data_IF_902200101945
#
_entry.id   IF_902200101945
#
_cell.length_a   1.000
_cell.length_b   1.000
_cell.length_c   1.000
_cell.angle_alpha   90.00
_cell.angle_beta   90.00
_cell.angle_gamma   90.00
#
_symmetry.space_group_name_H-M   'P 1'
#
loop_
_entity.id
_entity.type
_entity.pdbx_description
1 polymer ?
#
# COMPACT_ATOMS: atom_id res chain seq x y z
N UNK A 1 3.14 -17.83 19.44
CA UNK A 1 3.09 -17.51 17.98
C UNK A 1 3.70 -16.21 18.48
N UNK A 2 4.81 -15.74 17.82
CA UNK A 2 5.13 -14.39 17.63
C UNK A 2 4.55 -13.27 16.83
N UNK A 3 4.40 -12.31 17.47
CA UNK A 3 3.70 -10.99 16.88
C UNK A 3 3.91 -10.27 15.12
N UNK A 4 5.40 -10.73 15.53
CA UNK A 4 6.41 -10.30 13.94
C UNK A 4 5.76 -11.61 12.94
N UNK A 5 5.88 -12.93 12.86
CA UNK A 5 5.33 -13.68 12.37
C UNK A 5 4.28 -13.97 11.30
N UNK A 6 3.12 -13.60 12.52
CA UNK A 6 1.91 -13.00 12.17
C UNK A 6 1.66 -11.89 11.12
N UNK A 7 2.30 -10.65 11.61
CA UNK A 7 2.41 -9.27 10.45
C UNK A 7 2.97 -9.83 9.36
N UNK A 8 4.32 -10.18 9.22
CA UNK A 8 4.90 -10.92 8.14
C UNK A 8 4.31 -12.12 6.87
N UNK A 9 3.40 -12.77 7.54
CA UNK A 9 2.48 -13.54 7.29
C UNK A 9 1.34 -12.69 6.63
N UNK A 10 0.99 -11.62 7.00
CA UNK A 10 0.06 -11.46 6.50
C UNK A 10 -0.02 -10.22 5.27
N UNK A 11 1.39 -9.73 5.41
CA UNK A 11 1.92 -8.63 4.32
C UNK A 11 2.23 -9.62 3.44
N UNK A 12 2.83 -10.64 3.32
CA UNK A 12 2.71 -11.74 2.58
C UNK A 12 1.67 -12.11 1.61
N UNK A 13 0.69 -12.93 2.35
CA UNK A 13 -0.67 -12.40 1.60
C UNK A 13 -1.20 -11.59 0.57
N UNK A 14 -1.24 -10.15 0.94
CA UNK A 14 -1.92 -9.52 0.86
C UNK A 14 -0.99 -8.88 -0.47
N UNK A 15 0.52 -9.11 -0.49
CA UNK A 15 1.73 -9.00 -1.83
C UNK A 15 1.43 -9.97 -2.55
N UNK A 16 0.56 -11.03 -2.38
CA UNK A 16 0.64 -12.36 -3.37
C UNK A 16 -0.87 -11.53 -4.04
N UNK A 17 -1.60 -11.69 -3.34
CA UNK A 17 -2.99 -11.46 -3.85
C UNK A 17 -3.05 -10.13 -4.77
N UNK A 18 -2.26 -9.20 -4.62
CA UNK A 18 -2.25 -8.30 -5.21
C UNK A 18 -1.28 -8.44 -7.16
N UNK A 19 -0.19 -8.87 -6.75
CA UNK A 19 0.19 -9.89 -7.55
C UNK A 19 -0.25 -10.78 -8.79
N UNK A 20 -1.19 -11.20 -7.97
CA UNK A 20 -1.88 -12.25 -8.97
C UNK A 20 -3.05 -11.32 -9.82
N UNK A 21 -3.63 -10.44 -9.12
CA UNK A 21 -5.23 -9.02 -9.58
C UNK A 21 -4.27 -8.63 -10.96
N UNK A 22 -3.32 -8.23 -9.93
CA UNK A 22 -2.60 -6.94 -11.08
C UNK A 22 -2.09 -7.77 -12.35
N UNK A 23 -1.42 -8.84 -12.64
CA UNK A 23 -1.00 -9.58 -13.49
C UNK A 23 -2.26 -10.09 -14.58
N UNK A 24 -3.53 -10.43 -13.46
CA UNK A 24 -4.55 -11.25 -14.32
C UNK A 24 -5.00 -9.84 -14.82
N UNK A 25 -5.19 -8.46 -14.59
CA UNK A 25 -5.71 -7.27 -15.17
C UNK A 25 -4.95 -7.10 -16.29
N UNK A 26 -3.67 -6.67 -16.22
CA UNK A 26 -2.52 -6.61 -17.10
C UNK A 26 -2.68 -7.45 -18.23
N UNK A 27 -2.45 -8.85 -18.49
CA UNK A 27 -3.10 -9.68 -19.22
C UNK A 27 -4.61 -10.01 -20.32
N UNK A 28 -5.31 -8.60 -19.47
CA UNK A 28 -7.08 -8.40 -19.48
C UNK A 28 -7.81 -9.83 -19.36
N UNK A 29 -7.52 -10.64 -18.75
CA UNK A 29 -7.87 -12.07 -17.85
C UNK A 29 -8.92 -11.25 -17.39
N UNK A 30 -10.55 -12.15 -17.64
CA UNK A 30 -11.46 -11.51 -16.88
C UNK A 30 -11.63 -12.46 -15.64
N UNK A 31 -10.72 -13.85 -15.31
CA UNK A 31 -11.00 -14.60 -13.93
C UNK A 31 -10.02 -14.89 -13.42
N UNK A 32 -9.20 -15.89 -12.48
CA UNK A 32 -8.31 -16.50 -12.52
C UNK A 32 -8.34 -17.71 -13.32
N UNK A 33 -8.94 -18.52 -13.97
CA UNK A 33 -9.30 -19.26 -14.99
C UNK A 33 -8.96 -19.08 -16.04
N UNK A 34 -9.43 -18.19 -17.05
CA UNK A 34 -8.78 -17.13 -17.73
C UNK A 34 -7.22 -16.84 -17.65
N UNK A 35 -7.02 -16.51 -16.27
CA UNK A 35 -5.27 -16.32 -16.29
C UNK A 35 -4.64 -17.33 -16.28
N UNK A 36 -4.99 -18.71 -15.68
CA UNK A 36 -4.33 -19.81 -15.41
C UNK A 36 -4.17 -20.64 -16.92
N UNK A 37 -5.14 -20.27 -18.07
CA UNK A 37 -4.46 -20.52 -19.42
C UNK A 37 -3.86 -20.01 -19.84
N UNK A 38 -3.60 -18.45 -20.08
CA UNK A 38 -2.56 -17.44 -21.00
C UNK A 38 -1.67 -18.43 -20.08
N UNK A 39 -1.44 -18.18 -18.98
CA UNK A 39 -0.23 -18.50 -18.23
C UNK A 39 0.68 -20.50 -18.54
N UNK A 40 -0.72 -21.23 -18.35
CA UNK A 40 -0.17 -22.38 -18.94
C UNK A 40 0.40 -22.18 -20.49
N UNK A 41 -0.23 -21.27 -21.61
CA UNK A 41 0.27 -21.19 -22.58
C UNK A 41 1.40 -20.80 -23.16
N UNK A 42 2.13 -19.72 -22.25
CA UNK A 42 3.22 -19.00 -22.02
C UNK A 42 4.49 -20.42 -21.79
N UNK A 43 3.84 -20.68 -20.38
CA UNK A 43 4.67 -21.74 -20.19
C UNK A 43 5.08 -23.29 -20.57
N UNK A 44 3.97 -23.52 -21.76
CA UNK A 44 4.17 -24.72 -22.06
C UNK A 44 5.86 -25.18 -22.93
N UNK A 45 6.31 -23.42 -23.71
CA UNK A 45 7.27 -23.70 -24.19
C UNK A 45 8.87 -23.83 -23.16
N UNK A 46 8.23 -23.29 -22.25
CA UNK A 46 9.43 -23.24 -20.63
C UNK A 46 9.50 -24.50 -19.92
N UNK A 47 8.98 -25.96 -20.81
CA UNK A 47 9.18 -26.97 -19.87
C UNK A 47 8.03 -27.22 -18.56
N UNK A 48 7.67 -26.28 -18.29
CA UNK A 48 6.60 -26.88 -16.76
C UNK A 48 5.32 -27.16 -16.77
N UNK A 49 5.45 -28.30 -15.74
CA UNK A 49 3.95 -28.77 -15.95
C UNK A 49 2.74 -28.06 -15.81
N UNK A 50 1.78 -28.80 -16.42
CA UNK A 50 0.54 -27.95 -16.42
C UNK A 50 -0.14 -26.88 -15.50
N UNK A 51 -0.40 -25.53 -15.24
CA UNK A 51 -0.84 -25.14 -14.00
C UNK A 51 -2.35 -24.96 -14.18
N UNK A 52 -2.99 -25.50 -15.50
CA UNK A 52 -4.63 -24.85 -15.43
C UNK A 52 -5.13 -26.34 -14.62
N UNK A 53 -4.98 -27.74 -14.76
CA UNK A 53 -5.19 -28.92 -14.07
C UNK A 53 -5.22 -28.90 -13.06
N UNK A 54 -3.59 -28.64 -12.35
CA UNK A 54 -3.51 -28.63 -11.41
C UNK A 54 -4.49 -27.51 -10.11
N UNK A 55 -5.05 -27.08 -10.81
CA UNK A 55 -5.82 -25.48 -10.01
C UNK A 55 -4.56 -24.76 -9.29
N UNK A 56 -3.06 -24.85 -9.59
CA UNK A 56 -2.23 -24.51 -8.69
C UNK A 56 -2.06 -22.57 -8.58
N UNK A 57 -2.58 -22.27 -9.46
CA UNK A 57 -2.50 -20.45 -9.12
C UNK A 57 -3.59 -20.10 -8.18
N UNK A 58 -4.70 -20.68 -8.40
CA UNK A 58 -6.37 -20.41 -7.18
C UNK A 58 -5.81 -20.14 -5.65
N UNK A 59 -5.40 -20.65 -5.29
CA UNK A 59 -4.44 -20.34 -3.73
C UNK A 59 -3.77 -18.98 -3.71
N UNK A 60 -3.31 -18.79 -4.86
CA UNK A 60 -2.27 -17.50 -4.55
C UNK A 60 -3.49 -16.13 -4.42
N UNK A 61 -4.29 -16.18 -5.59
CA UNK A 61 -5.61 -15.21 -5.64
C UNK A 61 -6.54 -15.07 -4.19
N UNK A 62 -6.24 -16.23 -3.88
CA UNK A 62 -6.89 -16.55 -1.75
C UNK A 62 -5.80 -16.12 -0.90
N UNK A 63 -4.70 -15.57 -1.62
CA UNK A 63 -3.83 -15.42 -0.45
C UNK A 63 -3.53 -16.70 0.49
N UNK A 64 -3.67 -18.17 0.41
CA UNK A 64 -3.43 -18.80 0.75
C UNK A 64 -2.16 -19.60 0.91
N UNK A 65 -1.44 -18.77 1.59
CA UNK A 65 0.00 -18.89 1.38
C UNK A 65 0.56 -18.88 2.61
N UNK A 66 1.44 -20.27 3.21
CA UNK A 66 1.67 -20.40 4.60
C UNK A 66 3.52 -19.63 4.85
N UNK A 67 4.01 -19.54 3.81
CA UNK A 67 5.55 -19.23 3.34
C UNK A 67 5.56 -18.08 2.24
N UNK A 68 7.00 -17.48 2.15
CA UNK A 68 6.77 -16.78 0.72
C UNK A 68 6.51 -17.12 -0.38
N UNK A 69 6.25 -16.98 -1.14
CA UNK A 69 5.77 -17.81 -2.68
C UNK A 69 6.94 -17.78 -4.06
N UNK A 70 8.19 -18.14 -3.47
CA UNK A 70 9.18 -17.96 -4.54
C UNK A 70 9.16 -18.70 -5.60
N UNK A 71 8.70 -20.13 -5.37
CA UNK A 71 8.18 -20.52 -6.60
C UNK A 71 7.49 -19.96 -7.77
N UNK A 72 6.22 -19.46 -7.67
CA UNK A 72 5.45 -18.74 -8.28
C UNK A 72 5.83 -17.37 -8.63
N UNK A 73 6.21 -16.70 -8.28
CA UNK A 73 7.14 -15.62 -8.05
C UNK A 73 7.96 -15.71 -9.23
N UNK A 74 9.00 -16.84 -9.08
CA UNK A 74 9.82 -17.42 -10.52
C UNK A 74 9.85 -17.43 -11.47
N UNK A 75 8.41 -18.33 -11.93
CA UNK A 75 7.54 -18.90 -12.93
C UNK A 75 7.19 -17.21 -13.31
N UNK A 76 6.59 -16.16 -12.76
CA UNK A 76 5.85 -15.19 -13.07
C UNK A 76 6.81 -14.34 -13.81
N UNK A 77 8.02 -14.18 -13.32
CA UNK A 77 9.01 -13.09 -13.19
C UNK A 77 9.63 -13.80 -14.79
N UNK A 78 9.34 -15.36 -15.02
CA UNK A 78 9.64 -15.35 -16.47
C UNK A 78 8.71 -14.87 -17.54
N UNK A 79 7.65 -14.74 -16.85
CA UNK A 79 6.72 -14.37 -18.37
C UNK A 79 6.82 -12.68 -18.00
N UNK A 80 6.06 -11.86 -17.30
CA UNK A 80 6.12 -10.43 -16.67
C UNK A 80 7.29 -9.96 -15.71
N UNK A 81 7.75 -8.91 -17.15
CA UNK A 81 9.22 -8.56 -16.40
C UNK A 81 9.04 -7.97 -15.50
N UNK A 82 8.00 -6.89 -14.98
CA UNK A 82 7.71 -6.32 -13.67
C UNK A 82 7.25 -7.20 -12.21
N UNK A 83 6.92 -8.61 -12.43
CA UNK A 83 6.27 -9.29 -11.25
C UNK A 83 7.11 -9.10 -9.94
N UNK A 84 8.47 -9.05 -9.97
CA UNK A 84 9.39 -9.14 -8.95
C UNK A 84 9.09 -7.31 -8.12
N UNK A 85 9.15 -6.63 -8.98
CA UNK A 85 9.13 -5.27 -8.62
C UNK A 85 7.53 -4.90 -8.07
N UNK A 86 6.22 -5.34 -9.13
CA UNK A 86 4.93 -5.33 -8.19
C UNK A 86 5.12 -6.26 -6.93
N UNK A 87 5.54 -7.07 -6.96
CA UNK A 87 5.47 -7.76 -5.58
C UNK A 87 5.86 -7.25 -4.17
N UNK A 88 7.27 -6.73 -4.63
CA UNK A 88 7.89 -5.91 -3.36
C UNK A 88 7.44 -4.60 -3.04
N UNK A 89 7.46 -3.73 -4.39
CA UNK A 89 7.09 -2.71 -4.18
C UNK A 89 5.38 -2.37 -4.22
N UNK A 90 4.42 -3.09 -4.66
CA UNK A 90 3.37 -2.37 -5.17
C UNK A 90 2.93 -2.03 -6.26
N UNK A 91 1.68 -2.07 -6.77
CA UNK A 91 1.36 -0.89 -7.80
C UNK A 91 1.57 0.41 -7.08
N UNK A 92 2.37 1.08 -7.90
CA UNK A 92 2.64 2.77 -7.46
C UNK A 92 2.99 2.87 -6.39
N UNK A 93 4.10 1.83 -5.91
CA UNK A 93 4.93 1.90 -4.61
C UNK A 93 4.15 1.91 -3.55
N UNK A 94 2.30 0.95 -3.11
CA UNK A 94 1.78 1.10 -2.72
C UNK A 94 2.43 0.30 -1.19
N UNK A 95 3.53 -0.61 -1.42
CA UNK A 95 3.99 -1.25 -0.04
C UNK A 95 4.45 -0.43 0.32
N UNK A 96 5.54 -0.04 0.00
CA UNK A 96 6.57 0.79 0.21
C UNK A 96 5.75 2.43 1.23
N UNK A 97 4.84 2.53 0.35
CA UNK A 97 4.02 3.76 1.36
C UNK A 97 3.47 3.31 2.67
N UNK A 98 2.80 2.26 2.85
CA UNK A 98 2.47 1.49 4.08
C UNK A 98 3.52 1.28 5.03
N UNK A 99 4.37 0.12 4.90
CA UNK A 99 5.21 -0.41 5.26
C UNK A 99 6.53 -0.32 5.06
N UNK A 100 7.03 0.44 4.57
CA UNK A 100 8.52 1.16 4.11
C UNK A 100 9.02 2.33 5.25
N UNK A 101 10.16 1.99 5.90
CA UNK A 101 11.07 2.87 6.86
C UNK A 101 10.64 4.49 6.34
N UNK A 102 11.06 5.13 7.29
CA UNK A 102 10.59 6.78 6.95
C UNK A 102 11.52 7.22 5.81
N UNK A 103 12.53 6.78 5.96
CA UNK A 103 13.02 7.33 4.87
C UNK A 103 12.90 7.30 3.22
N UNK A 104 12.00 5.94 3.14
CA UNK A 104 11.45 5.41 2.09
C UNK A 104 9.83 6.08 1.90
N UNK A 105 9.35 6.41 3.11
CA UNK A 105 8.30 7.02 2.72
C UNK A 105 8.31 8.58 2.35
N UNK A 106 9.23 9.24 2.74
CA UNK A 106 9.94 10.37 2.60
C UNK A 106 10.44 10.27 1.47
N UNK A 107 11.06 9.96 0.71
CA UNK A 107 11.04 9.40 -0.84
C UNK A 107 9.83 9.31 -2.04
N UNK A 108 8.82 8.89 -1.51
CA UNK A 108 7.84 8.89 -2.57
C UNK A 108 6.74 9.85 -2.09
N UNK A 109 6.80 10.79 -0.64
CA UNK A 109 6.68 11.98 -0.67
C UNK A 109 6.40 13.12 -1.49
N UNK A 110 8.31 13.01 -1.87
CA UNK A 110 9.19 13.95 -2.34
C UNK A 110 8.77 13.54 -3.96
N UNK A 111 9.33 12.27 -4.19
CA UNK A 111 8.86 12.00 -5.95
C UNK A 111 7.52 12.63 -6.54
N UNK A 112 6.45 11.97 -5.59
CA UNK A 112 5.22 11.96 -6.46
C UNK A 112 4.54 13.87 -6.04
N UNK A 113 5.19 14.60 -5.32
CA UNK A 113 4.72 15.64 -4.74
C UNK A 113 5.95 16.74 -5.98
N UNK A 114 6.24 15.97 -6.98
CA UNK A 114 7.17 16.48 -8.11
C UNK A 114 8.11 17.84 -7.27
N UNK A 115 8.43 17.87 -6.28
CA UNK A 115 9.53 19.00 -5.54
C UNK A 115 10.86 18.60 -6.66
N UNK A 116 11.66 19.60 -6.76
CA UNK A 116 12.97 19.60 -6.66
C UNK A 116 13.51 18.81 -5.94
N UNK A 117 14.75 17.80 -6.81
CA UNK A 117 15.64 16.76 -6.14
C UNK A 117 15.90 17.52 -4.61
N UNK A 118 16.18 18.93 -4.49
CA UNK A 118 17.22 19.59 -3.65
C UNK A 118 16.11 19.50 -2.92
N UNK A 119 14.74 19.28 -2.72
CA UNK A 119 13.91 20.21 -1.73
C UNK A 119 13.92 18.71 -0.53
N UNK A 120 13.52 19.56 0.63
CA UNK A 120 13.54 18.78 2.03
C UNK A 120 11.73 17.99 2.21
N UNK A 121 11.98 17.21 3.14
CA UNK A 121 10.95 16.35 3.26
C UNK A 121 9.77 17.31 3.60
N UNK A 122 9.75 18.33 4.75
CA UNK A 122 8.85 19.53 5.21
C UNK A 122 8.27 20.20 4.09
N UNK A 123 9.22 20.49 2.88
CA UNK A 123 8.62 21.39 1.41
C UNK A 123 7.81 20.33 1.07
N UNK A 124 8.07 18.99 0.83
CA UNK A 124 7.59 17.91 0.03
C UNK A 124 6.01 17.70 0.41
N UNK A 125 6.01 17.74 2.30
CA UNK A 125 4.70 17.39 2.75
C UNK A 125 3.67 18.50 3.21
N UNK A 126 4.50 20.32 2.99
CA UNK A 126 3.50 21.19 3.03
C UNK A 126 2.98 21.25 1.14
N UNK A 127 3.51 20.66 0.37
CA UNK A 127 2.96 20.61 -0.90
C UNK A 127 1.80 19.78 -0.98
N UNK A 128 2.02 18.56 -0.38
CA UNK A 128 1.12 17.18 -0.12
C UNK A 128 -0.36 18.09 0.38
N UNK A 129 -0.30 18.97 1.03
CA UNK A 129 -1.14 19.64 2.20
C UNK A 129 -1.99 20.72 1.33
N UNK A 130 -1.05 21.78 0.26
CA UNK A 130 -1.35 22.23 -0.08
C UNK A 130 -2.49 21.77 -1.21
N UNK A 131 -1.76 21.15 -2.10
CA UNK A 131 -2.63 20.36 -3.44
C UNK A 131 -3.51 19.70 -2.95
N UNK A 132 -3.81 19.34 -1.84
CA UNK A 132 -5.26 18.98 -1.33
C UNK A 132 -5.98 20.19 -0.60
N UNK A 133 -5.49 20.99 0.03
CA UNK A 133 -6.14 22.31 0.55
C UNK A 133 -6.65 23.23 -0.80
N UNK A 134 -5.95 23.42 -1.93
CA UNK A 134 -6.24 24.53 -2.76
C UNK A 134 -6.93 23.62 -4.00
N UNK A 135 -6.23 22.63 -4.36
CA UNK A 135 -6.22 22.01 -6.14
C UNK A 135 -7.47 21.03 -5.58
N UNK A 136 -7.99 20.28 -4.13
CA UNK A 136 -8.34 18.98 -4.38
C UNK A 136 -8.22 17.66 -4.81
N UNK A 137 -6.78 17.97 -5.01
CA UNK A 137 -5.87 16.77 -5.88
C UNK A 137 -4.97 15.88 -4.75
N UNK A 138 -5.19 14.67 -5.02
CA UNK A 138 -4.24 13.53 -4.19
C UNK A 138 -4.08 12.65 -5.02
N UNK A 139 -3.03 12.19 -4.79
CA UNK A 139 -2.74 10.55 -4.36
C UNK A 139 -2.77 9.74 -3.41
N UNK A 140 -3.36 8.60 -3.97
CA UNK A 140 -3.67 7.83 -2.46
C UNK A 140 -2.06 7.25 -1.79
N UNK A 141 -1.39 6.68 -2.70
CA UNK A 141 0.13 6.43 -2.73
C UNK A 141 1.00 7.47 -1.51
N UNK A 142 1.16 8.95 -2.21
CA UNK A 142 1.34 10.27 -1.43
C UNK A 142 0.64 10.54 -0.23
N UNK A 143 -0.18 10.01 0.06
CA UNK A 143 -0.81 10.85 1.01
C UNK A 143 -0.74 9.25 2.43
N UNK A 144 -1.05 8.46 1.86
CA UNK A 144 -0.51 7.26 2.47
C UNK A 144 0.73 7.26 3.17
N UNK A 145 2.08 7.36 2.30
CA UNK A 145 3.41 8.01 2.52
C UNK A 145 3.51 9.00 3.49
N UNK A 146 2.92 10.03 3.17
CA UNK A 146 2.93 11.85 3.97
C UNK A 146 2.18 11.22 5.62
N UNK A 147 1.06 10.15 5.69
CA UNK A 147 0.70 9.98 7.20
C UNK A 147 1.33 9.16 7.78
N UNK A 148 1.84 7.69 6.64
CA UNK A 148 2.80 7.24 7.91
C UNK A 148 4.33 7.49 7.98
N UNK A 149 4.87 8.48 7.50
CA UNK A 149 6.30 9.28 7.75
C UNK A 149 5.49 10.45 9.13
N UNK A 150 4.57 11.05 8.67
CA UNK A 150 4.19 12.01 10.01
C UNK A 150 3.82 10.66 11.43
N UNK A 151 3.46 9.92 11.06
CA UNK A 151 2.78 8.83 12.17
C UNK A 151 4.20 8.30 13.18
N UNK A 152 5.46 8.79 12.50
CA UNK A 152 6.23 7.99 12.97
C UNK A 152 7.29 8.81 13.46
N UNK A 153 7.66 9.95 12.60
CA UNK A 153 9.18 10.76 13.05
C UNK A 153 7.98 12.04 13.76
N UNK A 154 7.01 12.38 13.58
CA UNK A 154 6.14 13.69 14.30
C UNK A 154 4.55 13.47 14.57
N UNK A 155 4.31 12.43 14.84
CA UNK A 155 3.11 12.01 15.13
C UNK A 155 1.76 12.85 16.00
N UNK A 156 2.54 14.04 16.27
CA UNK A 156 1.69 15.14 17.26
C UNK A 156 2.20 16.77 17.06
N UNK A 157 2.86 16.53 15.97
CA UNK A 157 3.12 18.16 15.38
C UNK A 157 1.89 18.69 14.75
N UNK A 158 1.58 20.25 15.27
CA UNK A 158 0.90 20.93 14.66
C UNK A 158 1.16 21.64 13.59
N UNK A 159 0.19 22.03 12.63
CA UNK A 159 0.38 23.37 12.00
C UNK A 159 0.26 24.84 13.31
N UNK A 160 1.73 25.38 12.94
CA UNK A 160 2.19 26.80 13.99
C UNK A 160 1.86 26.35 15.14
N UNK A 161 2.07 27.47 15.74
CA UNK A 161 2.76 27.48 17.19
C UNK A 161 0.60 27.40 17.93
N UNK A 162 0.48 26.93 19.03
CA UNK A 162 -0.36 26.95 20.14
C UNK A 162 -1.58 25.66 19.60
N UNK A 163 -3.24 26.43 19.56
CA UNK A 163 -4.17 25.38 19.57
C UNK A 163 -4.01 24.42 18.25
N UNK A 164 -3.09 24.52 17.25
CA UNK A 164 -3.08 23.58 15.78
C UNK A 164 -3.13 22.53 15.76
N UNK A 165 -3.99 22.37 14.46
CA UNK A 165 -4.70 20.94 14.25
C UNK A 165 -2.55 19.94 13.44
N UNK A 166 -3.23 18.74 14.13
CA UNK A 166 -2.10 17.70 14.68
C UNK A 166 -2.15 17.62 12.71
N UNK A 167 -1.13 17.05 12.31
CA UNK A 167 -0.83 17.64 11.05
C UNK A 167 -1.10 15.69 10.45
N UNK A 168 -0.56 15.23 11.31
CA UNK A 168 -0.77 13.35 10.96
C UNK A 168 -2.36 13.14 10.95
N UNK A 169 -2.80 13.86 12.46
CA UNK A 169 -4.41 13.24 12.39
C UNK A 169 -4.80 13.82 10.88
N UNK A 170 -4.62 15.37 10.31
CA UNK A 170 -5.16 15.94 9.32
C UNK A 170 -5.13 14.82 8.16
N UNK A 171 -3.63 14.60 8.02
CA UNK A 171 -3.67 13.70 6.88
C UNK A 171 -4.69 12.20 6.67
N UNK A 172 -4.46 11.57 8.36
CA UNK A 172 -5.56 10.64 8.35
C UNK A 172 -7.14 10.92 7.90
N UNK A 173 -7.69 12.03 8.44
CA UNK A 173 -9.22 12.33 8.45
C UNK A 173 -9.14 12.23 6.48
N UNK A 174 -8.37 12.96 5.50
CA UNK A 174 -8.26 13.02 4.21
C UNK A 174 -8.14 11.23 3.57
N UNK A 175 -7.25 10.85 4.03
CA UNK A 175 -6.88 9.71 3.80
C UNK A 175 -8.47 8.82 3.73
N UNK A 176 -8.83 8.80 4.77
CA UNK A 176 -10.24 7.95 4.88
C UNK A 176 -11.33 8.74 4.02
N UNK A 177 -11.29 9.72 3.96
CA UNK A 177 -12.13 10.39 2.64
C UNK A 177 -11.81 9.72 1.63
N UNK A 178 -10.38 9.42 0.77
CA UNK A 178 -10.08 9.55 -0.56
C UNK A 178 -10.18 7.68 -0.45
N UNK A 179 -10.43 6.89 0.63
CA UNK A 179 -10.40 5.43 0.51
C UNK A 179 -11.89 5.39 0.50
N UNK A 180 -12.82 6.01 0.26
CA UNK A 180 -14.39 5.92 0.19
C UNK A 180 -14.43 6.27 -1.13
N UNK A 181 -13.77 7.00 -2.00
CA UNK A 181 -13.71 7.50 -3.98
C UNK A 181 -14.30 6.32 -4.34
N UNK A 182 -14.92 5.73 -5.20
CA UNK A 182 -15.35 5.09 -5.71
C UNK A 182 -14.27 4.42 -6.57
N UNK A 183 -13.56 5.36 -6.90
CA UNK A 183 -12.18 4.51 -7.96
C UNK A 183 -11.63 4.42 -7.55
N UNK A 184 -10.92 4.94 -6.39
CA UNK A 184 -10.00 3.87 -5.24
C UNK A 184 -10.17 3.20 -4.57
N UNK A 185 -11.52 3.03 -4.64
CA UNK A 185 -12.23 1.42 -3.99
C UNK A 185 -12.29 0.33 -5.10
N UNK A 186 -12.82 0.96 -5.68
CA UNK A 186 -13.23 -0.54 -7.02
C UNK A 186 -11.42 -0.79 -7.78
N UNK A 187 -10.58 0.06 -7.17
CA UNK A 187 -9.20 0.00 -7.95
C UNK A 187 -8.85 -1.03 -7.31
N UNK A 188 -8.37 -0.74 -5.85
CA UNK A 188 -8.26 -1.48 -4.51
C UNK A 188 -8.71 -2.74 -4.66
N UNK A 189 -10.04 -2.95 -4.63
CA UNK A 189 -11.03 -4.14 -4.98
C UNK A 189 -10.74 -4.94 -5.94
N UNK A 190 -10.48 -4.40 -7.03
CA UNK A 190 -10.27 -5.72 -7.96
C UNK A 190 -9.13 -5.90 -7.89
N UNK A 191 -7.80 -5.17 -7.19
CA UNK A 191 -6.59 -5.59 -6.77
C UNK A 191 -6.75 -6.84 -5.80
N UNK A 192 -7.69 -7.32 -5.21
CA UNK A 192 -8.29 -7.57 -4.15
C UNK A 192 -7.65 -7.03 -2.83
N UNK A 193 -7.61 -6.04 -2.08
CA UNK A 193 -6.23 -5.14 -1.09
C UNK A 193 -7.06 -4.31 0.33
N UNK A 194 -8.04 -3.81 -0.89
CA UNK A 194 -8.86 -2.69 -0.34
C UNK A 194 -8.83 -2.57 1.35
N UNK A 195 -9.58 -4.21 1.66
CA UNK A 195 -9.51 -4.04 3.33
C UNK A 195 -8.51 -3.95 3.72
N UNK A 196 -7.46 -5.17 3.08
CA UNK A 196 -6.19 -4.81 3.91
C UNK A 196 -5.42 -3.85 3.77
N UNK A 197 -6.05 -2.84 3.46
CA UNK A 197 -5.21 -1.46 3.17
C UNK A 197 -5.89 -0.87 4.19
N UNK A 198 -7.04 -0.56 4.39
CA UNK A 198 -7.96 -0.32 5.42
C UNK A 198 -7.80 -0.77 6.87
N UNK A 199 -7.33 -1.44 7.04
CA UNK A 199 -6.85 -2.35 8.24
C UNK A 199 -5.74 -1.95 8.39
N UNK A 200 -4.30 -1.71 7.62
CA UNK A 200 -3.16 -1.80 7.85
C UNK A 200 -3.44 -0.21 8.53
N UNK A 201 -3.93 0.74 7.51
CA UNK A 201 -3.98 2.05 7.78
C UNK A 201 -4.43 2.69 9.11
N UNK A 202 -5.63 1.71 9.47
CA UNK A 202 -6.22 1.76 10.94
C UNK A 202 -5.29 1.35 12.13
N UNK A 203 -4.73 0.39 12.14
CA UNK A 203 -3.92 -0.30 12.88
C UNK A 203 -2.86 1.38 13.32
N UNK A 204 -2.16 1.77 12.16
CA UNK A 204 -1.08 2.60 12.14
C UNK A 204 -1.77 3.45 13.30
N UNK A 205 -3.14 4.09 13.08
CA UNK A 205 -3.67 5.21 13.50
C UNK A 205 -3.94 5.15 15.29
N UNK A 206 -4.62 3.61 15.37
CA UNK A 206 -4.92 2.83 16.76
C UNK A 206 -3.53 3.27 18.03
N UNK A 207 -2.39 2.20 17.28
CA UNK A 207 -1.25 2.89 17.57
C UNK A 207 -0.83 4.52 18.11
N UNK A 208 -1.02 5.16 17.04
CA UNK A 208 -0.49 6.35 17.07
C UNK A 208 -1.73 6.54 18.57
N UNK A 209 -2.78 6.90 18.52
CA UNK A 209 -3.68 7.35 19.50
C UNK A 209 -3.59 6.70 20.58
N UNK A 210 -3.05 5.40 20.61
CA UNK A 210 -2.92 4.74 21.77
C UNK A 210 -1.48 4.83 22.45
N UNK A 211 -0.54 5.19 21.92
CA UNK A 211 1.03 5.88 22.34
C UNK A 211 0.55 7.61 22.58
N UNK A 212 -0.42 8.46 22.26
CA UNK A 212 -0.54 9.51 23.16
C UNK A 212 0.10 10.02 24.66
N UNK A 213 1.23 10.84 24.43
CA UNK A 213 1.55 11.26 25.57
C UNK A 213 0.66 12.60 26.15
N UNK A 214 0.66 12.57 27.81
CA UNK A 214 0.12 13.06 28.11
C UNK A 214 -0.27 14.24 28.13
N UNK A 215 0.96 14.94 27.32
CA UNK A 215 0.70 16.44 27.06
C UNK A 215 0.34 16.88 25.73
N UNK A 216 -0.10 15.56 25.01
CA UNK A 216 -0.73 16.20 23.80
C UNK A 216 -2.02 16.19 24.30
N UNK A 217 -3.00 16.98 23.67
CA UNK A 217 -4.76 16.67 24.10
C UNK A 217 -4.99 16.10 23.33
N UNK A 218 -6.33 15.37 23.45
CA UNK A 218 -7.15 14.35 23.11
C UNK A 218 -7.52 15.16 21.25
N UNK A 219 -7.92 16.65 21.37
CA UNK A 219 -7.87 16.92 19.96
C UNK A 219 -7.25 16.57 18.57
N UNK A 220 -6.23 16.49 18.70
CA UNK A 220 -4.95 16.38 18.28
C UNK A 220 -4.72 14.58 17.65
N UNK A 221 -5.74 14.17 18.51
CA UNK A 221 -5.90 12.43 17.96
C UNK A 221 -7.42 12.24 17.79
N UNK A 222 -8.30 13.54 17.31
CA UNK A 222 -9.98 13.42 16.57
C UNK A 222 -10.55 12.86 18.03
N UNK A 223 -10.38 13.00 19.15
CA UNK A 223 -10.69 12.86 20.98
C UNK A 223 -11.01 13.75 21.24
N UNK A 224 -13.20 14.14 21.17
CA UNK A 224 -13.60 14.78 21.52
C UNK A 224 -14.18 14.40 22.83
#
# INVERSE_FOLDING_TARGET
MNSKNSRDLSRTKLRTIALMNYLRMDARASSPYQFSCIISQETESLGWPDIVESNRLYKYFRGDVSRHPTQILNLLSQIFKNAEDIYWNGPEDLWSALWGEAHQTSNIVKSISKTLEQSTTEEALNKVFMDYLVDGSFSLTSTIAAYRYLATTDPYGRFGDGHGFGRAFSIYQQLTKILKLDEIKNNLSGLGVYEGVQLEISKIEKERVSNRPHWVSPIECGQV
#
